data_IF_881382667951
#
_entry.id   IF_881382667951
#
_cell.length_a   1.000
_cell.length_b   1.000
_cell.length_c   1.000
_cell.angle_alpha   90.00
_cell.angle_beta   90.00
_cell.angle_gamma   90.00
#
_symmetry.space_group_name_H-M   'P 1'
#
loop_
_entity.id
_entity.type
_entity.pdbx_description
1 polymer ?
#
# COMPACT_ATOMS: atom_id res chain seq x y z
N UNK A 1 -54.81 87.74 5.89
CA UNK A 1 -54.18 88.54 4.47
C UNK A 1 -54.38 87.67 3.23
N UNK A 2 -55.72 87.78 2.80
CA UNK A 2 -55.43 88.26 0.81
C UNK A 2 -55.27 87.51 0.37
N UNK A 3 -55.75 86.48 -0.55
CA UNK A 3 -56.67 86.91 -1.44
C UNK A 3 -57.76 86.00 -2.66
N UNK A 4 -58.68 85.66 -2.64
CA UNK A 4 -59.34 84.86 -4.16
C UNK A 4 -58.79 85.26 -5.51
N UNK A 5 -58.50 84.54 -6.59
CA UNK A 5 -59.72 84.69 -7.36
C UNK A 5 -59.86 83.17 -8.32
N UNK A 6 -61.32 83.15 -8.66
CA UNK A 6 -62.22 82.72 -9.36
C UNK A 6 -61.34 82.69 -11.08
N UNK A 7 -61.29 81.27 -12.08
CA UNK A 7 -61.73 81.60 -13.03
C UNK A 7 -62.13 80.17 -13.78
N UNK A 8 -63.68 80.00 -14.72
CA UNK A 8 -64.19 78.89 -15.19
C UNK A 8 -63.32 78.93 -16.50
N UNK A 9 -63.69 78.09 -17.69
CA UNK A 9 -64.74 77.30 -17.86
C UNK A 9 -64.22 76.35 -19.16
N UNK A 10 -65.20 75.47 -19.01
CA UNK A 10 -65.18 74.72 -21.10
C UNK A 10 -64.36 73.30 -21.11
N UNK A 11 -64.83 72.96 -21.82
CA UNK A 11 -65.77 72.10 -22.42
C UNK A 11 -64.95 70.69 -22.79
N UNK A 12 -66.44 69.41 -22.96
CA UNK A 12 -66.05 68.50 -24.73
C UNK A 12 -65.11 67.50 -24.11
N UNK A 13 -65.82 66.43 -23.58
CA UNK A 13 -65.77 65.01 -24.52
C UNK A 13 -64.75 63.94 -24.69
N UNK A 14 -64.84 63.03 -23.56
CA UNK A 14 -63.91 62.25 -24.18
C UNK A 14 -64.60 60.57 -22.92
N UNK A 15 -64.83 59.40 -23.14
CA UNK A 15 -64.39 58.26 -22.69
C UNK A 15 -65.54 57.42 -22.40
N UNK A 16 -66.12 56.51 -23.25
CA UNK A 16 -65.86 54.94 -23.26
C UNK A 16 -66.54 54.18 -22.24
N UNK A 17 -66.95 53.16 -22.41
CA UNK A 17 -67.58 52.33 -21.68
C UNK A 17 -67.29 51.11 -22.48
N UNK A 18 -66.29 50.01 -22.20
CA UNK A 18 -66.19 49.27 -21.65
C UNK A 18 -67.21 48.06 -20.64
N UNK A 19 -67.15 46.89 -21.40
CA UNK A 19 -67.39 45.38 -21.20
C UNK A 19 -67.17 44.49 -21.90
N UNK A 20 -66.78 43.20 -21.72
CA UNK A 20 -66.73 42.46 -20.43
C UNK A 20 -66.58 40.99 -21.01
N UNK A 21 -64.99 40.27 -20.55
CA UNK A 21 -65.24 39.15 -20.67
C UNK A 21 -63.83 38.25 -20.41
N UNK A 22 -64.35 38.27 -18.68
CA UNK A 22 -63.45 37.06 -17.78
C UNK A 22 -63.74 35.92 -18.45
N UNK A 23 -62.36 35.33 -18.61
CA UNK A 23 -62.02 33.84 -19.32
C UNK A 23 -60.61 33.25 -18.20
N UNK A 24 -60.89 32.50 -17.50
CA UNK A 24 -60.10 32.05 -16.54
C UNK A 24 -58.77 31.38 -17.69
N UNK A 25 -57.57 31.93 -16.83
CA UNK A 25 -56.50 31.26 -17.22
C UNK A 25 -55.56 30.42 -16.24
N UNK A 26 -56.08 28.79 -16.64
CA UNK A 26 -55.73 27.78 -15.68
C UNK A 26 -54.27 27.60 -15.82
N UNK A 27 -53.34 28.06 -15.18
CA UNK A 27 -52.03 28.12 -15.00
C UNK A 27 -51.69 26.78 -14.63
N UNK A 28 -51.52 26.01 -15.46
CA UNK A 28 -51.33 24.48 -15.23
C UNK A 28 -49.58 24.53 -14.93
N UNK A 29 -49.72 24.21 -13.61
CA UNK A 29 -48.44 23.94 -12.88
C UNK A 29 -47.67 22.71 -13.24
N UNK A 30 -46.93 22.59 -14.30
CA UNK A 30 -46.01 21.85 -14.25
C UNK A 30 -45.56 21.58 -13.00
N UNK A 31 -45.73 20.25 -12.01
CA UNK A 31 -45.43 19.40 -11.10
C UNK A 31 -43.79 18.76 -11.39
N UNK A 32 -43.09 19.23 -10.99
CA UNK A 32 -41.70 18.49 -10.48
C UNK A 32 -41.80 17.40 -9.68
N UNK A 33 -41.75 15.88 -10.31
CA UNK A 33 -41.30 15.13 -9.80
C UNK A 33 -40.20 14.54 -9.82
N UNK A 34 -39.59 14.99 -8.55
CA UNK A 34 -38.04 14.87 -8.17
C UNK A 34 -37.61 13.03 -7.99
N UNK A 35 -37.13 12.71 -7.96
CA UNK A 35 -36.80 10.96 -7.42
C UNK A 35 -35.09 10.95 -6.89
N UNK A 36 -35.34 10.64 -5.46
CA UNK A 36 -33.92 10.78 -5.03
C UNK A 36 -33.52 9.24 -4.94
N UNK A 37 -31.92 9.55 -6.16
CA UNK A 37 -31.21 8.65 -6.11
C UNK A 37 -30.34 8.37 -5.14
N UNK A 38 -30.29 7.42 -4.17
CA UNK A 38 -29.30 6.99 -3.34
C UNK A 38 -27.86 6.62 -4.06
N UNK A 39 -26.69 6.80 -4.02
CA UNK A 39 -25.69 6.72 -4.00
C UNK A 39 -24.69 5.96 -2.57
N UNK A 40 -24.45 4.77 -2.83
CA UNK A 40 -23.74 4.22 -1.46
C UNK A 40 -22.32 3.83 -2.17
N UNK A 41 -20.94 3.89 -2.07
CA UNK A 41 -19.84 3.28 -2.33
C UNK A 41 -19.05 2.97 -1.15
N UNK A 42 -18.70 1.68 -0.69
CA UNK A 42 -17.51 1.38 0.41
C UNK A 42 -16.48 1.45 -0.46
N UNK A 43 -16.15 2.58 0.05
CA UNK A 43 -14.37 2.37 -0.48
C UNK A 43 -13.72 1.86 0.75
N UNK A 44 -13.25 0.87 -0.21
CA UNK A 44 -11.91 -0.12 0.83
C UNK A 44 -10.89 -0.03 0.35
N UNK A 45 -9.50 0.87 0.63
CA UNK A 45 -8.57 0.80 0.14
C UNK A 45 -7.39 1.25 0.85
N UNK A 46 -6.33 0.67 1.49
CA UNK A 46 -5.32 1.16 1.65
C UNK A 46 -4.17 1.22 0.93
N UNK A 47 -3.31 2.44 0.78
CA UNK A 47 -1.74 2.64 -0.22
C UNK A 47 -1.03 2.79 1.08
N UNK A 48 0.18 2.24 1.11
CA UNK A 48 1.63 2.87 2.06
C UNK A 48 2.69 2.33 0.87
N UNK A 49 3.91 3.21 0.66
CA UNK A 49 5.01 2.99 0.23
C UNK A 49 5.98 2.40 0.81
N UNK A 50 6.97 1.80 0.49
CA UNK A 50 7.50 0.51 1.26
C UNK A 50 9.07 0.65 0.23
N UNK A 51 10.65 1.07 1.39
CA UNK A 51 11.57 1.21 0.72
C UNK A 51 12.28 0.65 2.04
N UNK A 52 13.39 0.14 1.22
CA UNK A 52 14.23 -0.21 1.57
C UNK A 52 15.84 0.33 2.05
N UNK A 53 16.71 0.50 3.59
CA UNK A 53 17.38 1.19 3.50
C UNK A 53 18.75 1.07 2.74
N UNK A 54 18.64 0.11 2.25
CA UNK A 54 19.84 -0.40 1.02
C UNK A 54 19.29 -1.56 0.11
N UNK A 55 19.70 -1.67 -1.06
CA UNK A 55 19.11 -2.39 -2.40
C UNK A 55 20.15 -3.76 -2.53
N UNK A 56 21.77 -3.49 -1.90
CA UNK A 56 22.56 -4.30 -2.13
C UNK A 56 23.03 -4.74 -0.49
N UNK A 57 23.45 -6.45 -0.30
CA UNK A 57 24.32 -6.34 0.82
C UNK A 57 25.07 -6.84 0.38
N UNK A 58 26.40 -6.60 0.54
CA UNK A 58 27.91 -7.86 0.12
C UNK A 58 28.24 -8.12 1.43
N UNK A 59 28.57 -9.64 1.15
CA UNK A 59 29.24 -10.49 2.12
C UNK A 59 30.97 -10.34 1.61
N UNK A 60 31.01 -9.96 2.41
CA UNK A 60 33.09 -9.84 1.95
C UNK A 60 33.51 -11.53 1.84
N UNK A 61 34.45 -11.59 0.95
CA UNK A 61 35.20 -13.16 1.32
C UNK A 61 35.01 -13.56 2.16
N UNK A 62 34.22 -14.94 2.29
CA UNK A 62 34.14 -15.65 3.83
C UNK A 62 34.52 -17.10 3.64
N UNK A 63 35.77 -17.35 4.64
CA UNK A 63 36.01 -19.23 4.58
C UNK A 63 34.52 -19.75 4.93
N UNK A 64 34.40 -21.03 4.35
CA UNK A 64 33.65 -22.51 4.44
C UNK A 64 33.59 -22.29 5.92
N UNK A 65 34.40 -22.69 6.25
CA UNK A 65 34.59 -22.84 8.07
C UNK A 65 33.46 -21.97 9.21
N UNK A 66 33.56 -21.25 8.75
CA UNK A 66 32.80 -20.11 9.43
C UNK A 66 30.89 -19.62 8.83
N UNK A 67 30.91 -20.29 7.82
CA UNK A 67 29.69 -20.50 7.50
C UNK A 67 28.91 -22.00 8.32
N UNK A 68 27.94 -21.67 8.97
CA UNK A 68 27.37 -22.49 10.05
C UNK A 68 26.31 -22.93 9.84
N UNK A 69 25.48 -24.12 10.44
CA UNK A 69 23.90 -24.41 9.67
C UNK A 69 22.90 -24.23 10.38
N UNK A 70 21.66 -24.50 10.17
CA UNK A 70 20.26 -24.15 10.55
C UNK A 70 20.36 -23.93 12.18
N UNK A 71 19.64 -22.85 12.26
CA UNK A 71 20.09 -22.44 13.89
C UNK A 71 21.25 -22.11 14.51
N UNK A 72 22.50 -22.16 14.04
CA UNK A 72 23.30 -22.03 14.60
C UNK A 72 23.69 -20.06 14.17
N UNK A 73 24.05 -19.63 14.77
CA UNK A 73 24.54 -17.99 14.64
C UNK A 73 26.17 -17.83 14.13
N UNK A 74 26.31 -17.62 12.82
CA UNK A 74 27.65 -18.04 11.90
C UNK A 74 28.43 -16.72 12.01
N UNK A 75 28.32 -16.09 10.59
CA UNK A 75 28.99 -14.87 10.28
C UNK A 75 27.97 -13.54 10.68
N UNK A 76 28.49 -12.69 11.75
CA UNK A 76 27.46 -11.52 11.98
C UNK A 76 26.27 -11.38 10.59
N UNK A 77 24.97 -11.05 10.87
CA UNK A 77 24.34 -10.92 10.05
C UNK A 77 24.09 -9.30 9.72
N UNK A 78 23.95 -8.90 8.36
CA UNK A 78 23.91 -8.24 7.40
C UNK A 78 22.54 -7.45 7.98
N UNK A 79 22.13 -5.83 8.66
CA UNK A 79 20.93 -5.93 8.65
C UNK A 79 20.03 -5.35 7.21
N UNK A 80 19.04 -5.35 6.85
CA UNK A 80 17.94 -4.67 6.03
C UNK A 80 16.79 -4.52 6.85
N UNK A 81 16.73 -3.09 6.30
CA UNK A 81 15.52 -2.42 7.32
C UNK A 81 14.75 -1.90 6.42
N UNK A 82 13.32 -2.06 6.17
CA UNK A 82 12.42 -2.25 5.25
C UNK A 82 11.25 -1.14 6.44
N UNK A 83 11.18 0.28 5.75
CA UNK A 83 10.50 1.46 6.07
C UNK A 83 8.87 1.67 5.53
N UNK A 84 8.05 2.11 5.89
CA UNK A 84 7.05 2.31 5.19
C UNK A 84 6.62 3.97 5.53
N UNK A 85 5.96 4.49 4.35
CA UNK A 85 5.48 6.11 4.51
C UNK A 85 4.35 6.67 3.13
N UNK A 86 3.71 7.17 3.33
CA UNK A 86 2.39 7.67 2.99
C UNK A 86 1.36 6.89 2.75
N UNK A 87 1.21 6.02 4.04
CA UNK A 87 0.22 5.11 4.11
C UNK A 87 -0.96 5.83 4.84
N UNK A 88 -1.84 5.35 4.04
CA UNK A 88 -3.21 5.99 4.36
C UNK A 88 -4.15 4.75 4.20
N UNK A 89 -5.51 5.09 4.64
CA UNK A 89 -6.76 3.86 4.50
C UNK A 89 -6.62 3.16 6.10
N UNK A 90 -7.77 1.87 5.99
CA UNK A 90 -8.14 0.59 7.06
C UNK A 90 -8.79 -0.07 6.34
N UNK A 91 -9.14 -1.11 7.19
CA UNK A 91 -9.96 -2.39 6.76
C UNK A 91 -9.80 -3.34 6.17
N UNK A 92 -8.50 -3.66 5.66
CA UNK A 92 -7.71 -4.45 5.16
C UNK A 92 -6.42 -4.97 6.20
N UNK A 93 -6.12 -6.33 6.37
CA UNK A 93 -4.42 -6.56 7.19
C UNK A 93 -3.39 -6.64 6.48
N UNK A 94 -2.64 -5.27 6.66
CA UNK A 94 -1.74 -4.95 5.40
C UNK A 94 -0.42 -6.20 5.78
N UNK A 95 0.34 -6.63 5.22
CA UNK A 95 1.30 -7.71 5.31
C UNK A 95 2.67 -7.30 4.08
N UNK A 96 3.71 -7.97 4.20
CA UNK A 96 4.40 -8.18 3.44
C UNK A 96 5.17 -9.21 3.14
N UNK A 97 4.70 -9.45 1.74
CA UNK A 97 5.04 -10.60 1.14
C UNK A 97 6.87 -10.78 1.00
N UNK A 98 7.18 -12.05 1.34
CA UNK A 98 8.76 -12.12 1.03
C UNK A 98 8.66 -12.99 -0.67
N UNK A 99 9.58 -12.79 -1.18
CA UNK A 99 9.61 -13.30 -2.87
C UNK A 99 11.12 -13.71 -3.10
N UNK A 100 11.10 -14.69 -3.40
CA UNK A 100 13.28 -15.28 -4.02
C UNK A 100 13.15 -16.44 -4.51
N UNK A 101 14.15 -16.55 -5.29
CA UNK A 101 14.75 -18.36 -5.64
C UNK A 101 15.46 -18.86 -4.19
N UNK A 102 14.53 -20.11 -3.61
CA UNK A 102 14.99 -21.13 -2.01
C UNK A 102 15.84 -22.34 -2.43
N UNK A 103 16.81 -22.62 -1.55
CA UNK A 103 17.21 -23.81 -1.49
C UNK A 103 17.10 -24.73 -0.32
N UNK A 104 15.98 -25.71 -0.56
CA UNK A 104 16.03 -26.40 0.96
C UNK A 104 17.30 -27.43 1.54
N UNK A 105 17.81 -27.06 2.76
CA UNK A 105 18.68 -27.29 2.75
C UNK A 105 18.53 -27.49 4.62
N UNK A 106 17.34 -28.06 5.09
CA UNK A 106 17.14 -28.41 6.17
C UNK A 106 16.26 -27.55 6.84
N UNK A 107 16.33 -25.87 6.29
CA UNK A 107 15.85 -24.63 6.36
C UNK A 107 15.98 -24.09 5.08
N UNK A 108 14.94 -22.93 4.58
CA UNK A 108 14.73 -22.01 3.43
C UNK A 108 16.10 -21.57 3.24
N UNK A 109 16.81 -21.38 2.26
CA UNK A 109 18.04 -20.35 2.14
C UNK A 109 17.51 -19.40 0.84
N UNK A 110 17.39 -18.49 0.86
CA UNK A 110 17.81 -17.19 -0.24
C UNK A 110 19.07 -17.58 -0.97
N UNK A 111 18.48 -17.97 -2.85
CA UNK A 111 20.09 -18.35 -3.71
C UNK A 111 19.60 -18.50 -5.23
N UNK A 112 19.94 -17.59 -6.29
CA UNK A 112 19.59 -17.75 -7.24
C UNK A 112 20.21 -18.93 -7.84
N UNK A 113 19.36 -19.26 -9.23
CA UNK A 113 19.78 -20.63 -10.18
C UNK A 113 21.30 -19.94 -10.79
N UNK A 114 22.23 -19.94 -10.96
CA UNK A 114 23.52 -20.07 -11.66
C UNK A 114 24.00 -21.33 -12.14
N UNK A 115 23.98 -21.83 -13.67
CA UNK A 115 25.30 -22.70 -13.59
C UNK A 115 26.64 -22.88 -13.90
N UNK A 116 27.35 -21.82 -13.67
CA UNK A 116 28.67 -21.43 -13.63
C UNK A 116 29.38 -22.46 -12.97
N UNK A 117 30.63 -22.96 -13.44
CA UNK A 117 31.24 -23.90 -12.55
C UNK A 117 31.98 -23.28 -11.25
N UNK A 118 32.15 -22.19 -11.10
CA UNK A 118 32.39 -20.91 -10.00
C UNK A 118 31.13 -20.46 -9.31
N UNK A 119 30.33 -21.06 -9.52
CA UNK A 119 29.21 -20.42 -8.51
C UNK A 119 29.27 -21.73 -7.37
N UNK A 120 29.06 -21.35 -6.15
CA UNK A 120 29.37 -21.93 -4.88
C UNK A 120 27.73 -22.92 -4.80
N UNK A 121 28.27 -24.36 -4.17
CA UNK A 121 27.10 -25.52 -3.72
C UNK A 121 26.49 -25.44 -2.72
N UNK A 122 25.49 -25.39 -2.30
CA UNK A 122 25.22 -25.83 -0.98
C UNK A 122 25.33 -24.91 0.10
N UNK A 123 24.86 -22.87 -0.26
CA UNK A 123 25.25 -22.13 0.28
C UNK A 123 24.28 -21.23 0.00
N UNK A 124 23.73 -20.91 0.91
CA UNK A 124 22.27 -19.30 0.55
C UNK A 124 22.74 -18.35 1.40
N UNK A 125 21.40 -17.10 1.60
CA UNK A 125 21.24 -16.71 2.67
C UNK A 125 19.96 -17.13 3.68
N UNK A 126 20.46 -17.17 4.68
CA UNK A 126 19.26 -17.56 5.84
C UNK A 126 18.29 -15.59 5.48
N UNK A 127 17.31 -15.62 5.76
CA UNK A 127 16.68 -14.52 6.14
C UNK A 127 15.73 -14.32 7.34
N UNK A 128 15.59 -13.80 8.06
CA UNK A 128 14.85 -14.01 9.37
C UNK A 128 14.50 -12.23 9.81
N UNK A 129 13.47 -12.33 10.44
CA UNK A 129 12.65 -11.23 10.57
C UNK A 129 13.82 -10.85 12.40
N UNK A 130 14.02 -9.40 12.12
CA UNK A 130 14.91 -9.42 14.12
C UNK A 130 13.95 -9.71 14.97
N UNK A 131 14.65 -10.81 15.80
CA UNK A 131 14.26 -10.93 17.39
C UNK A 131 13.38 -12.18 16.51
N UNK A 132 13.46 -12.52 15.58
CA UNK A 132 12.71 -14.22 15.49
C UNK A 132 13.64 -15.16 14.84
N UNK A 133 13.25 -16.19 15.58
CA UNK A 133 14.46 -17.80 15.31
C UNK A 133 14.00 -18.08 13.89
N UNK A 134 12.36 -17.90 13.19
CA UNK A 134 12.23 -18.79 11.80
C UNK A 134 12.72 -17.82 10.89
N UNK A 135 13.65 -19.19 10.25
CA UNK A 135 13.88 -18.50 8.70
C UNK A 135 12.63 -18.52 7.49
N UNK A 136 12.33 -17.06 6.96
CA UNK A 136 11.78 -16.76 6.28
C UNK A 136 11.92 -17.12 5.23
N UNK A 137 10.88 -18.15 4.40
CA UNK A 137 10.67 -19.19 2.76
C UNK A 137 10.01 -17.91 1.68
N UNK A 138 10.19 -18.19 0.73
CA UNK A 138 9.57 -17.71 -0.51
C UNK A 138 8.45 -18.10 -0.20
N UNK A 139 7.59 -16.78 -0.57
CA UNK A 139 5.85 -16.45 -0.43
C UNK A 139 5.29 -16.42 0.82
N UNK A 140 6.33 -16.06 1.88
CA UNK A 140 6.03 -15.96 3.32
C UNK A 140 5.37 -14.26 3.50
N UNK A 141 3.96 -14.59 4.07
CA UNK A 141 3.66 -13.12 4.53
C UNK A 141 3.48 -12.46 5.84
N UNK A 142 4.47 -11.97 5.96
CA UNK A 142 4.69 -11.38 7.77
C UNK A 142 3.27 -10.21 7.84
N UNK A 143 2.40 -10.54 8.54
CA UNK A 143 1.50 -9.14 9.19
C UNK A 143 2.38 -8.00 9.38
N UNK A 144 2.21 -6.89 9.19
CA UNK A 144 2.79 -5.31 9.63
C UNK A 144 1.73 -4.90 10.91
N UNK A 145 0.68 -4.72 10.51
CA UNK A 145 -0.48 -4.30 10.58
C UNK A 145 -1.91 -5.17 10.72
N UNK A 146 -3.04 -4.24 11.30
CA UNK A 146 -4.50 -4.90 11.84
C UNK A 146 -5.52 -3.92 10.98
N UNK A 147 -6.48 -4.78 10.43
CA UNK A 147 -7.94 -4.66 9.67
C UNK A 147 -8.11 -3.40 10.43
N UNK A 148 -7.91 -3.61 11.69
CA UNK A 148 -9.05 -2.55 12.38
C UNK A 148 -7.96 -1.29 13.01
N UNK A 149 -6.88 -1.03 12.48
CA UNK A 149 -5.91 -0.01 12.34
C UNK A 149 -5.85 0.97 11.84
N UNK A 150 -5.64 2.39 11.36
CA UNK A 150 -4.95 3.04 10.20
C UNK A 150 -3.85 3.23 10.05
N UNK A 151 -3.61 2.48 8.59
CA UNK A 151 -2.62 2.41 8.02
C UNK A 151 -1.20 3.05 7.97
N UNK A 152 -1.47 4.56 8.61
CA UNK A 152 -0.79 5.61 8.99
C UNK A 152 -0.22 5.59 10.01
N UNK A 153 -0.25 3.95 10.97
CA UNK A 153 0.09 3.86 12.27
C UNK A 153 1.24 3.49 11.76
N UNK A 154 1.68 2.82 10.32
CA UNK A 154 3.15 2.05 9.90
C UNK A 154 4.13 3.18 9.33
N UNK A 155 4.02 4.56 9.25
CA UNK A 155 4.28 5.72 8.84
C UNK A 155 5.47 5.92 9.98
N UNK A 156 5.34 5.52 11.09
CA UNK A 156 6.75 5.36 12.28
C UNK A 156 7.05 4.03 12.89
N UNK A 157 6.83 3.01 11.98
CA UNK A 157 7.51 1.68 12.08
C UNK A 157 8.35 1.00 10.79
N UNK A 158 9.70 0.37 11.72
CA UNK A 158 10.00 -0.30 10.70
C UNK A 158 10.00 -1.96 10.81
N UNK A 159 10.57 -2.20 10.00
CA UNK A 159 10.81 -3.95 9.87
C UNK A 159 11.81 -4.22 9.59
N UNK A 160 13.13 -4.80 10.59
CA UNK A 160 14.01 -4.65 10.21
C UNK A 160 14.43 -6.86 10.25
N UNK A 161 14.95 -7.31 9.23
CA UNK A 161 15.75 -8.26 8.20
C UNK A 161 17.09 -8.71 9.09
N UNK A 162 17.36 -9.64 9.40
CA UNK A 162 18.78 -10.22 9.45
C UNK A 162 19.05 -11.51 8.39
N UNK A 163 19.93 -10.50 7.49
CA UNK A 163 20.56 -11.46 6.53
C UNK A 163 22.21 -12.37 6.76
N UNK A 164 21.93 -13.46 6.71
CA UNK A 164 23.24 -14.44 7.22
C UNK A 164 23.67 -15.13 6.08
N UNK A 165 24.58 -16.03 6.08
CA UNK A 165 25.22 -16.65 5.01
C UNK A 165 24.81 -18.09 5.66
N UNK A 166 24.40 -19.07 5.25
CA UNK A 166 24.50 -20.43 6.04
C UNK A 166 24.74 -21.61 4.73
N UNK A 167 24.95 -22.98 5.28
CA UNK A 167 24.84 -24.02 4.65
C UNK A 167 23.67 -24.93 4.91
N UNK A 168 23.01 -24.83 5.96
CA UNK A 168 21.58 -25.01 6.00
C UNK A 168 21.95 -26.41 6.92
N UNK A 169 22.01 -27.35 6.04
CA UNK A 169 22.30 -28.89 7.45
C UNK A 169 23.81 -28.98 7.44
N UNK A 170 24.67 -28.70 6.00
CA UNK A 170 26.26 -28.52 5.94
C UNK A 170 26.49 -29.79 5.73
N UNK A 171 26.11 -30.53 5.04
CA UNK A 171 26.59 -31.70 4.82
C UNK A 171 27.37 -31.75 4.45
N UNK A 172 28.61 -32.50 4.32
CA UNK A 172 29.83 -32.50 3.65
C UNK A 172 29.75 -33.44 2.62
N UNK A 173 30.04 -32.90 1.30
CA UNK A 173 30.02 -33.87 0.18
C UNK A 173 30.61 -32.99 -1.35
N UNK A 174 30.05 -33.33 -2.26
CA UNK A 174 30.25 -32.66 -3.46
C UNK A 174 29.28 -31.63 -3.94
N UNK A 175 27.64 -31.91 -2.78
CA UNK A 175 26.89 -30.25 -3.13
C UNK A 175 26.98 -29.69 -1.96
N UNK A 176 28.48 -29.47 -0.91
CA UNK A 176 29.04 -28.07 -0.30
C UNK A 176 30.43 -28.04 -1.22
N UNK A 177 30.12 -27.07 -1.90
CA UNK A 177 31.24 -26.69 -2.61
C UNK A 177 31.87 -24.67 -2.73
N UNK A 178 32.70 -24.24 -2.09
CA UNK A 178 33.06 -22.47 -2.12
C UNK A 178 33.03 -21.98 -3.99
N UNK A 179 32.57 -21.16 -3.78
CA UNK A 179 32.68 -20.13 -5.42
C UNK A 179 31.68 -18.58 -4.87
N UNK A 180 31.45 -18.17 -5.89
CA UNK A 180 30.75 -16.78 -5.94
C UNK A 180 28.89 -17.45 -5.67
N UNK A 181 28.49 -16.56 -5.07
CA UNK A 181 27.21 -16.35 -4.67
C UNK A 181 26.56 -15.33 -5.05
N UNK A 182 25.10 -15.41 -5.17
CA UNK A 182 24.17 -14.52 -5.09
C UNK A 182 22.40 -14.91 -4.86
N UNK A 183 21.91 -13.60 -4.42
CA UNK A 183 20.39 -13.54 -4.26
C UNK A 183 19.39 -12.99 -4.20
N UNK A 184 18.20 -13.27 -4.76
CA UNK A 184 17.74 -11.86 -5.13
C UNK A 184 16.34 -12.30 -4.29
N UNK A 185 15.68 -11.13 -3.27
CA UNK A 185 15.13 -11.13 -2.67
C UNK A 185 14.11 -9.90 -2.82
N UNK A 186 12.56 -9.88 -3.09
CA UNK A 186 12.09 -8.96 -2.89
C UNK A 186 10.39 -9.01 -2.33
N UNK A 187 10.74 -7.95 -1.34
CA UNK A 187 9.66 -7.31 -0.59
C UNK A 187 8.61 -6.89 -1.03
N UNK A 188 7.09 -7.20 -1.30
CA UNK A 188 6.15 -6.74 -1.82
C UNK A 188 5.11 -6.33 -0.44
N UNK A 189 4.35 -5.39 -0.42
CA UNK A 189 3.37 -4.54 0.47
C UNK A 189 2.05 -5.20 -0.75
N UNK A 190 1.22 -6.21 0.44
CA UNK A 190 0.17 -6.72 0.23
C UNK A 190 -1.05 -6.62 1.05
N UNK A 191 -2.14 -7.11 0.72
CA UNK A 191 -3.60 -6.40 1.47
C UNK A 191 -3.99 -7.59 1.78
N UNK A 192 -4.53 -8.54 2.66
CA UNK A 192 -5.16 -9.73 2.96
C UNK A 192 -6.47 -9.57 3.94
#
# INVERSE_FOLDING_TARGET
MQQTPRVGPRFLFTLVFAGLLLGLVSNAEAGSAGTTVNFAAKLVGGTCQIAVDRTTIAFTSVSSSVVKGAGVDGIDPQLLTLSFSDCAGWGLTPKIQVSGTTITAGIPLFRNVNAASDYSQGYGVKLVQQGQATAISSLDKLTVGSANAQLSTLNSQSLTFEARLSCGSCTPGPGLSGGNMNATVTFQFIYE
#
